data_IF_951822758165
#
_entry.id   IF_951822758165
#
_cell.length_a   1.000
_cell.length_b   1.000
_cell.length_c   1.000
_cell.angle_alpha   90.00
_cell.angle_beta   90.00
_cell.angle_gamma   90.00
#
_symmetry.space_group_name_H-M   'P 1'
#
loop_
_entity.id
_entity.type
_entity.pdbx_description
1 polymer ?
#
# COMPACT_ATOMS: atom_id res chain seq x y z
N UNK A 1 7.54 22.62 35.48
CA UNK A 1 6.97 21.74 34.78
C UNK A 1 5.84 21.81 33.88
N UNK A 2 6.04 22.28 32.62
CA UNK A 2 5.06 22.44 31.45
C UNK A 2 4.78 21.20 30.89
N UNK A 3 3.16 20.53 30.94
CA UNK A 3 2.25 19.64 30.83
C UNK A 3 2.37 19.41 29.21
N UNK A 4 2.75 17.88 29.03
CA UNK A 4 2.92 17.32 27.86
C UNK A 4 0.80 17.45 26.56
N UNK A 5 0.98 18.45 25.96
CA UNK A 5 -0.07 18.07 25.21
C UNK A 5 0.32 16.92 24.42
N UNK A 6 -0.96 15.70 24.41
CA UNK A 6 -1.04 14.34 24.08
C UNK A 6 -1.44 14.65 22.42
N UNK A 7 -0.78 14.50 21.46
CA UNK A 7 -1.23 14.46 20.11
C UNK A 7 -2.32 12.77 19.48
N UNK A 8 -3.36 13.53 20.07
CA UNK A 8 -4.97 12.15 19.55
C UNK A 8 -4.51 12.58 18.23
N UNK A 9 -3.92 10.98 17.63
CA UNK A 9 -4.32 10.90 16.38
C UNK A 9 -5.86 10.28 16.17
N UNK A 10 -6.19 11.85 15.45
CA UNK A 10 -7.57 11.23 15.07
C UNK A 10 -7.60 11.66 13.29
N UNK A 11 -7.91 10.27 12.85
CA UNK A 11 -8.57 10.11 11.67
C UNK A 11 -9.13 11.04 11.17
N UNK A 12 -9.07 12.30 10.23
CA UNK A 12 -9.85 12.58 9.11
C UNK A 12 -11.40 11.91 9.30
N UNK A 13 -12.73 12.80 9.45
CA UNK A 13 -13.88 11.78 9.08
C UNK A 13 -14.25 11.03 7.63
N UNK A 14 -14.66 10.12 7.11
CA UNK A 14 -15.20 9.99 5.84
C UNK A 14 -15.48 11.06 5.33
N UNK A 15 -15.62 10.83 3.98
CA UNK A 15 -15.95 11.80 3.03
C UNK A 15 -17.39 12.38 3.04
N UNK A 16 -18.00 11.74 3.28
CA UNK A 16 -19.67 12.01 3.59
C UNK A 16 -20.20 13.18 5.08
N UNK A 17 -19.14 13.53 5.81
CA UNK A 17 -18.98 14.48 6.99
C UNK A 17 -18.38 15.21 6.55
N UNK A 18 -17.23 15.48 5.63
CA UNK A 18 -16.65 16.73 5.61
C UNK A 18 -17.13 18.06 5.38
N UNK A 19 -18.85 17.40 5.03
CA UNK A 19 -19.17 19.17 4.51
C UNK A 19 -19.08 20.09 5.95
N UNK A 20 -18.38 21.17 6.05
CA UNK A 20 -17.80 21.67 6.98
C UNK A 20 -19.40 22.44 6.89
N UNK A 21 -20.01 22.42 8.11
CA UNK A 21 -21.04 22.60 8.78
C UNK A 21 -20.53 23.92 9.94
N UNK A 22 -20.84 25.13 9.32
CA UNK A 22 -21.03 26.22 10.10
C UNK A 22 -21.59 26.43 11.32
N UNK A 23 -21.79 26.41 12.40
CA UNK A 23 -23.01 26.27 13.71
C UNK A 23 -24.02 27.42 13.08
N UNK A 24 -23.90 28.62 12.05
CA UNK A 24 -24.87 29.40 12.07
C UNK A 24 -26.01 29.40 10.32
N UNK A 25 -25.39 28.29 10.01
CA UNK A 25 -26.77 28.04 8.75
C UNK A 25 -26.61 28.85 7.63
N UNK A 26 -25.18 28.96 6.91
CA UNK A 26 -25.08 29.81 5.80
C UNK A 26 -23.64 28.98 4.97
N UNK A 27 -23.81 28.75 4.05
CA UNK A 27 -23.26 28.45 2.94
C UNK A 27 -21.83 27.44 3.12
N UNK A 28 -21.60 26.31 2.43
CA UNK A 28 -20.50 25.50 1.84
C UNK A 28 -19.73 26.52 1.57
N UNK A 29 -19.04 26.31 2.51
CA UNK A 29 -17.20 26.69 2.66
C UNK A 29 -16.67 25.78 1.60
N UNK A 30 -15.99 26.59 0.30
CA UNK A 30 -14.95 25.19 -0.57
C UNK A 30 -14.03 24.17 0.60
N UNK A 31 -13.91 23.36 0.06
CA UNK A 31 -13.00 22.45 0.20
C UNK A 31 -11.62 22.82 0.06
N UNK A 32 -10.92 22.57 1.07
CA UNK A 32 -9.70 22.77 1.91
C UNK A 32 -8.82 21.32 0.82
N UNK A 33 -7.27 22.21 0.35
CA UNK A 33 -5.92 20.48 0.24
C UNK A 33 -5.81 19.82 0.98
N UNK A 34 -6.23 20.55 2.17
CA UNK A 34 -6.35 19.61 3.68
C UNK A 34 -7.42 18.52 2.91
N UNK A 35 -8.15 18.64 2.82
CA UNK A 35 -9.52 18.22 3.18
C UNK A 35 -9.61 16.95 1.88
N UNK A 36 -8.92 17.74 0.46
CA UNK A 36 -8.83 16.77 -0.94
C UNK A 36 -7.65 15.48 -0.69
N UNK A 37 -6.86 16.16 -0.11
CA UNK A 37 -5.89 15.04 0.40
C UNK A 37 -6.19 13.80 1.36
N UNK A 38 -6.95 14.12 2.04
CA UNK A 38 -7.54 13.56 3.38
C UNK A 38 -8.63 12.35 2.73
N UNK A 39 -9.49 12.94 1.74
CA UNK A 39 -10.72 12.29 1.12
C UNK A 39 -9.31 11.33 -0.28
N UNK A 40 -9.09 12.04 -1.01
CA UNK A 40 -8.08 11.40 -2.06
C UNK A 40 -7.12 9.77 -0.70
N UNK A 41 -6.53 10.06 -0.23
CA UNK A 41 -5.80 8.67 0.87
C UNK A 41 -7.16 7.91 1.35
N UNK A 42 -8.31 8.27 1.93
CA UNK A 42 -9.36 7.17 2.42
C UNK A 42 -9.50 6.58 1.68
N UNK A 43 -9.90 7.37 -0.10
CA UNK A 43 -10.03 6.24 -0.96
C UNK A 43 -9.37 5.50 -1.35
N UNK A 44 -7.71 5.90 -1.93
CA UNK A 44 -7.10 5.00 -2.27
C UNK A 44 -6.80 3.51 -0.90
N UNK A 45 -7.01 3.62 0.10
CA UNK A 45 -7.00 2.94 1.17
C UNK A 45 -8.01 2.29 1.16
N UNK A 46 -9.55 2.56 0.80
CA UNK A 46 -10.45 1.91 0.55
C UNK A 46 -10.33 0.76 -0.10
N UNK A 47 -9.85 1.54 -1.46
CA UNK A 47 -9.61 0.56 -3.04
C UNK A 47 -8.30 -0.60 -2.34
N UNK A 48 -7.36 -0.55 -1.96
CA UNK A 48 -6.68 -1.45 -1.85
C UNK A 48 -7.10 -2.49 -0.35
N UNK A 49 -7.72 -1.68 0.21
CA UNK A 49 -8.38 -2.94 1.19
C UNK A 49 -9.62 -3.70 0.85
N UNK A 50 -10.21 -3.45 -0.41
CA UNK A 50 -11.17 -4.24 -1.03
C UNK A 50 -10.57 -4.99 -1.82
N UNK A 51 -9.35 -4.72 -2.65
CA UNK A 51 -8.64 -5.47 -3.37
C UNK A 51 -7.87 -6.58 -2.86
N UNK A 52 -6.70 -5.88 -1.46
CA UNK A 52 -6.36 -7.24 -0.83
C UNK A 52 -7.25 -8.05 0.00
N UNK A 53 -9.11 -7.80 0.48
CA UNK A 53 -9.66 -8.48 0.93
C UNK A 53 -10.43 -9.64 -0.22
N UNK A 54 -10.49 -9.49 -1.12
CA UNK A 54 -10.64 -10.40 -2.74
C UNK A 54 -9.58 -10.95 -2.43
N UNK A 55 -8.70 -10.73 -2.53
CA UNK A 55 -7.20 -11.83 -2.80
C UNK A 55 -7.18 -12.70 -1.96
N UNK A 56 -7.52 -12.32 -0.11
CA UNK A 56 -7.51 -13.09 0.55
C UNK A 56 -8.16 -14.06 0.49
N UNK A 57 -9.37 -13.89 0.07
CA UNK A 57 -10.43 -15.05 -0.64
C UNK A 57 -10.50 -15.72 -1.13
N UNK A 58 -9.43 -15.77 -2.36
CA UNK A 58 -8.62 -16.45 -3.77
C UNK A 58 -7.57 -17.32 -3.25
N UNK A 59 -7.29 -16.81 -2.41
CA UNK A 59 -5.83 -17.80 -2.14
C UNK A 59 -6.04 -18.55 -0.76
N UNK A 60 -5.19 -19.72 -0.88
CA UNK A 60 -5.38 -20.87 -0.48
C UNK A 60 -4.35 -21.21 0.78
N UNK A 61 -5.16 -20.98 1.60
CA UNK A 61 -3.74 -20.41 3.01
C UNK A 61 -2.89 -19.84 2.94
N UNK A 62 -2.87 -18.42 2.82
CA UNK A 62 -1.93 -17.76 3.16
C UNK A 62 -1.81 -17.59 4.69
N UNK A 63 -0.50 -17.71 4.21
CA UNK A 63 0.49 -17.40 5.58
C UNK A 63 0.94 -16.35 6.54
N UNK A 64 0.55 -15.17 5.47
CA UNK A 64 1.13 -13.72 6.20
C UNK A 64 0.27 -12.78 5.20
N UNK A 65 0.23 -11.69 5.42
CA UNK A 65 0.10 -10.34 4.78
C UNK A 65 1.36 -9.37 4.72
N UNK A 66 2.18 -9.97 3.31
CA UNK A 66 3.10 -8.63 3.24
C UNK A 66 2.91 -7.44 2.54
N UNK A 67 3.35 -6.23 3.30
CA UNK A 67 3.40 -4.87 2.37
C UNK A 67 5.23 -4.34 2.05
N UNK A 68 4.72 -4.25 0.86
CA UNK A 68 6.71 -3.66 0.66
C UNK A 68 6.38 -2.38 -0.89
N UNK A 69 7.36 -1.79 -0.67
CA UNK A 69 6.99 -0.26 -1.29
C UNK A 69 6.84 0.96 -0.77
N UNK A 70 6.97 2.10 -1.50
CA UNK A 70 6.80 2.98 -0.64
C UNK A 70 5.25 3.20 -0.06
N UNK A 71 3.95 2.89 -0.40
CA UNK A 71 2.61 2.36 0.13
C UNK A 71 3.21 1.87 1.53
N UNK A 72 4.09 1.01 1.64
CA UNK A 72 3.86 0.48 3.36
C UNK A 72 4.61 1.28 4.09
N UNK A 73 5.31 3.31 3.53
CA UNK A 73 5.74 4.26 4.32
C UNK A 73 4.75 4.96 4.75
N UNK A 74 3.28 4.75 4.13
CA UNK A 74 2.29 5.59 4.71
C UNK A 74 1.32 5.15 5.97
N UNK A 75 1.51 4.90 7.12
CA UNK A 75 1.10 4.95 8.24
C UNK A 75 -0.64 4.67 8.20
N UNK A 76 -1.43 5.21 7.75
CA UNK A 76 -2.54 5.17 7.36
C UNK A 76 -2.90 3.97 6.46
N UNK A 77 -2.02 3.88 5.24
CA UNK A 77 -1.96 2.57 4.67
C UNK A 77 -2.05 1.19 5.45
N UNK A 78 -0.55 1.20 5.93
CA UNK A 78 -0.17 0.37 6.67
C UNK A 78 -1.07 0.01 8.14
N UNK A 79 -1.15 0.98 8.54
CA UNK A 79 -2.54 0.33 9.71
C UNK A 79 -4.00 -0.09 9.74
N UNK A 80 -4.56 0.44 8.32
CA UNK A 80 -5.15 -0.14 7.81
C UNK A 80 -5.12 -1.85 7.23
N UNK A 81 -3.65 -1.74 6.61
CA UNK A 81 -3.70 -3.10 6.33
C UNK A 81 -3.30 -4.34 7.44
N UNK A 82 -2.69 -3.64 8.75
CA UNK A 82 -2.38 -4.44 9.82
C UNK A 82 -3.50 -4.85 10.40
N UNK A 83 -4.45 -4.00 10.55
CA UNK A 83 -5.54 -4.66 10.75
C UNK A 83 -6.56 -5.70 9.91
N UNK A 84 -6.56 -5.18 8.67
CA UNK A 84 -7.39 -6.13 7.56
C UNK A 84 -6.37 -7.80 8.49
N UNK A 85 -4.57 -7.94 8.31
CA UNK A 85 -4.20 -9.05 8.48
C UNK A 85 -4.67 -9.82 9.95
N UNK A 86 -5.13 -8.76 10.99
CA UNK A 86 -5.58 -8.96 12.08
C UNK A 86 -6.99 -9.82 11.86
N UNK A 87 -7.65 -9.01 11.30
CA UNK A 87 -9.28 -9.63 11.01
C UNK A 87 -9.45 -11.13 10.67
N UNK A 88 -8.06 -11.25 9.57
CA UNK A 88 -8.29 -12.68 8.98
C UNK A 88 -7.10 -13.91 9.69
N UNK A 89 -6.62 -13.64 10.96
CA UNK A 89 -5.62 -14.42 11.84
C UNK A 89 -4.37 -14.34 10.61
N UNK A 90 -4.02 -13.55 10.30
CA UNK A 90 -2.81 -13.30 9.34
C UNK A 90 -1.39 -12.67 10.14
N UNK A 91 -0.37 -13.06 10.20
CA UNK A 91 0.87 -12.15 10.69
C UNK A 91 0.91 -11.02 9.66
N UNK A 92 1.23 -9.74 10.27
CA UNK A 92 1.45 -8.43 9.41
C UNK A 92 2.89 -8.61 9.36
N UNK A 93 3.38 -8.08 8.05
CA UNK A 93 4.91 -8.31 7.81
C UNK A 93 5.28 -7.10 6.81
N UNK A 94 5.64 -5.86 7.73
CA UNK A 94 6.29 -4.71 6.72
C UNK A 94 8.24 -4.37 7.09
N UNK A 95 8.55 -4.67 5.64
CA UNK A 95 10.12 -4.40 6.37
C UNK A 95 10.76 -2.95 7.06
N UNK A 96 11.74 -2.94 7.63
CA UNK A 96 11.79 -1.44 8.16
C UNK A 96 12.00 -0.07 7.29
N UNK A 97 11.12 1.05 7.74
CA UNK A 97 11.36 2.08 6.28
C UNK A 97 12.14 2.34 5.25
N UNK A 98 13.79 2.23 5.74
CA UNK A 98 14.80 2.04 4.91
C UNK A 98 14.78 1.02 4.00
N UNK A 99 14.31 0.51 4.09
CA UNK A 99 14.48 -0.96 3.24
C UNK A 99 12.96 -1.66 2.45
N UNK A 100 11.93 -0.66 2.73
CA UNK A 100 10.77 -0.49 1.78
C UNK A 100 10.85 0.13 0.46
N UNK A 101 11.28 0.71 0.23
CA UNK A 101 12.23 1.39 -1.02
C UNK A 101 13.45 0.92 -1.61
N UNK A 102 13.01 0.64 -3.06
CA UNK A 102 14.73 -0.19 -3.82
C UNK A 102 15.86 0.22 -3.37
N UNK A 103 16.29 -1.05 -3.34
CA UNK A 103 17.94 -1.05 -2.60
C UNK A 103 18.74 -2.28 -3.26
N UNK A 104 19.68 -2.21 -3.11
CA UNK A 104 20.81 -3.42 -3.44
C UNK A 104 20.92 -4.66 -2.61
N UNK A 105 20.15 -4.42 -1.36
CA UNK A 105 20.41 -5.03 -0.48
C UNK A 105 19.19 -6.56 -1.06
N UNK A 106 18.33 -6.01 -1.44
CA UNK A 106 17.26 -6.64 -2.13
C UNK A 106 17.40 -7.66 -3.30
N UNK A 107 18.51 -7.00 -3.87
CA UNK A 107 19.08 -7.72 -5.45
C UNK A 107 20.17 -8.40 -4.78
N UNK A 108 20.90 -7.98 -3.83
CA UNK A 108 22.17 -9.19 -3.08
C UNK A 108 21.08 -10.58 -2.27
N UNK A 109 20.12 -10.44 -1.75
CA UNK A 109 19.27 -11.67 -1.30
C UNK A 109 18.60 -12.33 -2.49
N UNK A 110 17.87 -11.84 -3.19
CA UNK A 110 17.56 -12.55 -4.81
C UNK A 110 18.89 -13.76 -5.45
N UNK A 111 19.73 -12.86 -5.00
CA UNK A 111 21.27 -13.39 -5.54
C UNK A 111 21.56 -14.45 -4.98
N UNK A 112 21.57 -14.44 -3.52
CA UNK A 112 21.76 -15.59 -2.33
C UNK A 112 20.58 -16.55 -2.20
N UNK A 113 19.52 -16.52 -2.71
CA UNK A 113 18.11 -17.34 -2.99
C UNK A 113 18.81 -18.23 -4.62
N UNK A 114 19.21 -17.75 -4.90
CA UNK A 114 19.83 -19.12 -6.73
C UNK A 114 20.93 -19.12 -6.47
N UNK A 115 21.83 -18.74 -5.51
CA UNK A 115 23.30 -19.50 -4.81
C UNK A 115 23.72 -20.73 -5.58
N UNK A 116 24.20 -21.06 -6.37
CA UNK A 116 24.53 -22.89 -7.28
C UNK A 116 23.36 -22.88 -8.42
N UNK A 117 22.55 -21.50 -8.57
CA UNK A 117 21.97 -21.35 -9.99
C UNK A 117 23.48 -20.57 -10.90
N UNK A 118 23.71 -20.70 -12.11
CA UNK A 118 24.52 -19.96 -13.48
C UNK A 118 23.90 -19.53 -14.56
N UNK A 119 23.88 -18.47 -14.46
CA UNK A 119 23.37 -18.50 -15.82
C UNK A 119 24.69 -17.54 -17.03
N UNK A 120 24.15 -17.59 -18.14
CA UNK A 120 24.74 -16.91 -18.75
C UNK A 120 24.96 -15.57 -18.90
N UNK A 121 26.30 -14.48 -19.34
CA UNK A 121 26.46 -13.47 -18.57
C UNK A 121 25.61 -12.20 -20.27
N UNK A 122 25.78 -13.26 -20.78
CA UNK A 122 24.68 -12.41 -22.05
C UNK A 122 23.50 -12.11 -22.22
N UNK A 123 23.09 -12.35 -20.66
CA UNK A 123 21.35 -11.53 -20.55
C UNK A 123 21.42 -10.00 -21.08
N UNK A 124 20.17 -9.95 -21.31
CA UNK A 124 20.07 -8.60 -21.49
C UNK A 124 18.65 -7.65 -20.19
N UNK A 125 18.88 -6.64 -19.78
CA UNK A 125 17.53 -5.89 -19.33
C UNK A 125 16.40 -6.00 -20.08
N UNK A 126 15.35 -6.37 -19.18
CA UNK A 126 13.85 -6.31 -19.19
C UNK A 126 13.18 -5.90 -18.91
N UNK A 127 12.56 -4.68 -19.39
CA UNK A 127 11.94 -3.53 -18.75
C UNK A 127 10.61 -3.91 -18.11
N UNK A 128 9.95 -5.10 -18.68
CA UNK A 128 8.54 -5.20 -18.64
C UNK A 128 8.80 -7.15 -18.53
N UNK A 129 9.74 -7.39 -16.88
CA UNK A 129 9.87 -8.64 -16.95
C UNK A 129 8.75 -9.51 -16.30
N UNK A 130 7.71 -9.63 -16.79
CA UNK A 130 6.48 -10.81 -15.79
C UNK A 130 7.16 -11.59 -14.52
N UNK A 131 6.12 -11.04 -13.49
CA UNK A 131 6.70 -11.61 -12.09
C UNK A 131 6.26 -12.80 -11.98
N UNK A 132 5.32 -13.52 -13.12
CA UNK A 132 5.01 -15.01 -13.06
C UNK A 132 4.49 -15.09 -14.88
N UNK A 133 5.83 -16.11 -15.51
CA UNK A 133 6.35 -15.62 -16.85
C UNK A 133 4.67 -16.69 -17.57
N UNK A 134 3.95 -17.14 -16.54
CA UNK A 134 2.51 -18.17 -17.34
C UNK A 134 1.64 -17.35 -16.76
N UNK A 135 1.64 -15.96 -16.31
CA UNK A 135 0.17 -15.12 -16.52
C UNK A 135 -0.22 -14.62 -17.18
N UNK A 136 -1.56 -14.80 -17.30
CA UNK A 136 -2.45 -14.18 -18.77
C UNK A 136 -2.21 -12.52 -18.92
N UNK A 137 -1.70 -12.18 -20.27
CA UNK A 137 -1.18 -10.48 -20.27
C UNK A 137 -2.48 -9.75 -19.51
N UNK A 138 -1.91 -9.04 -18.78
CA UNK A 138 -2.94 -7.84 -18.43
C UNK A 138 -3.92 -7.11 -19.21
N UNK A 139 -4.48 -6.88 -19.28
CA UNK A 139 -5.55 -6.43 -20.00
C UNK A 139 -5.20 -4.69 -20.13
N UNK A 140 -5.07 -3.93 -21.10
CA UNK A 140 -4.39 -2.51 -20.69
C UNK A 140 -2.85 -2.24 -21.16
N UNK A 141 -2.17 -3.46 -21.02
CA UNK A 141 -0.87 -3.14 -21.07
C UNK A 141 -0.15 -2.82 -22.62
N UNK A 142 -0.44 -1.35 -22.44
CA UNK A 142 0.17 -0.63 -23.53
C UNK A 142 0.29 -1.24 -24.88
N UNK A 143 -0.63 -2.53 -25.64
CA UNK A 143 -0.17 -2.58 -27.44
C UNK A 143 -0.02 -1.32 -27.83
N UNK A 144 0.96 -1.19 -28.45
CA UNK A 144 1.23 -0.05 -29.37
C UNK A 144 0.22 -0.64 -30.51
N UNK A 145 -0.36 0.25 -30.79
CA UNK A 145 -1.31 0.38 -32.22
C UNK A 145 -0.23 0.11 -33.29
#
# INVERSE_FOLDING_TARGET
SPKGGGLGSKNPPPLGEVAGRRPDGGGTAPYTDADIAAAFQQAAVDCVLDRTRKALGTIDKPTALVVAGGVAANQTVRGALEALAAEHGLPFVAPPLALCTDNAAMIAWAGVERLGQSDPLDFVARPRWPLDPDAAPVRGAGVKA
#
